data_IF_359607569888
#
_entry.id   IF_359607569888
#
_cell.length_a   1.000
_cell.length_b   1.000
_cell.length_c   1.000
_cell.angle_alpha   90.00
_cell.angle_beta   90.00
_cell.angle_gamma   90.00
#
_symmetry.space_group_name_H-M   'P 1'
#
loop_
_entity.id
_entity.type
_entity.pdbx_description
1 polymer ?
#
# COMPACT_ATOMS: atom_id res chain seq x y z
N UNK A 1 -5.93 6.03 27.59
CA UNK A 1 -5.85 4.81 26.03
C UNK A 1 -5.30 5.25 25.50
N UNK A 2 -3.98 5.15 25.05
CA UNK A 2 -2.95 5.63 24.16
C UNK A 2 -3.40 5.67 22.81
N UNK A 3 -3.60 6.48 21.61
CA UNK A 3 -4.36 6.61 20.89
C UNK A 3 -3.14 6.49 19.54
N UNK A 4 -3.87 5.63 19.19
CA UNK A 4 -2.73 4.65 17.44
C UNK A 4 -2.88 5.82 16.61
N UNK A 5 -2.36 5.81 15.77
CA UNK A 5 -2.54 6.45 14.30
C UNK A 5 -2.57 5.70 12.76
N UNK A 6 -3.43 5.93 12.43
CA UNK A 6 -3.17 5.07 10.86
C UNK A 6 -3.18 5.79 10.09
N UNK A 7 -2.12 5.80 8.95
CA UNK A 7 -2.07 6.47 7.61
C UNK A 7 -2.81 5.67 6.66
N UNK A 8 -4.00 6.10 5.88
CA UNK A 8 -4.36 5.68 4.56
C UNK A 8 -3.37 5.77 3.50
N UNK A 9 -3.07 5.01 2.86
CA UNK A 9 -2.52 5.29 1.22
C UNK A 9 -2.88 4.70 -0.03
N UNK A 10 -3.19 5.18 -0.78
CA UNK A 10 -3.36 5.35 -2.36
C UNK A 10 -2.18 5.69 -3.45
N UNK A 11 -2.20 4.63 -4.52
CA UNK A 11 -2.00 5.08 -5.79
C UNK A 11 -2.77 4.50 -6.72
N UNK A 12 -3.46 5.37 -7.08
CA UNK A 12 -4.32 5.71 -8.31
C UNK A 12 -3.99 5.21 -9.63
N UNK A 13 -3.05 5.18 -9.87
CA UNK A 13 -2.18 5.11 -10.88
C UNK A 13 -2.25 2.98 -11.33
N UNK A 14 -1.60 2.83 -10.37
CA UNK A 14 -1.20 1.11 -9.98
C UNK A 14 -2.33 0.11 -11.08
N UNK A 15 -1.52 -0.57 -11.77
CA UNK A 15 -1.95 -1.25 -12.41
C UNK A 15 -1.94 -2.53 -11.98
N UNK A 16 -3.36 -3.66 -11.75
CA UNK A 16 -3.65 -4.98 -11.72
C UNK A 16 -4.08 -5.51 -12.53
N UNK A 17 -3.49 -7.24 -12.42
CA UNK A 17 -3.43 -8.23 -13.34
C UNK A 17 -4.68 -8.25 -13.32
N UNK A 18 -5.54 -9.04 -14.69
CA UNK A 18 -6.72 -9.52 -14.76
C UNK A 18 -6.89 -10.51 -13.64
N UNK A 19 -8.21 -10.76 -13.26
CA UNK A 19 -8.55 -12.45 -12.37
C UNK A 19 -8.75 -13.30 -13.13
N UNK A 20 -8.95 -13.36 -14.59
CA UNK A 20 -9.31 -14.59 -15.67
C UNK A 20 -10.68 -14.89 -15.65
N UNK A 21 -11.56 -13.95 -15.20
CA UNK A 21 -12.93 -13.34 -15.22
C UNK A 21 -13.26 -13.25 -16.92
N UNK A 22 -14.68 -14.21 -16.78
CA UNK A 22 -15.30 -14.14 -17.88
C UNK A 22 -15.42 -12.87 -18.75
N UNK A 23 -15.72 -11.54 -17.57
CA UNK A 23 -15.67 -10.35 -18.20
C UNK A 23 -14.34 -9.71 -18.59
N UNK A 24 -13.40 -10.26 -18.33
CA UNK A 24 -11.86 -9.34 -18.88
C UNK A 24 -11.87 -9.64 -20.13
N UNK A 25 -13.02 -10.47 -21.42
CA UNK A 25 -12.39 -10.24 -22.67
C UNK A 25 -13.23 -9.07 -23.15
N UNK A 26 -14.47 -8.77 -22.71
CA UNK A 26 -15.62 -7.84 -22.97
C UNK A 26 -14.95 -6.30 -22.24
N UNK A 27 -14.10 -6.59 -21.12
CA UNK A 27 -13.29 -5.15 -20.90
C UNK A 27 -11.95 -4.97 -21.57
N UNK A 28 -11.33 -5.83 -22.45
CA UNK A 28 -10.31 -5.55 -22.82
C UNK A 28 -10.74 -5.16 -24.33
N UNK A 29 -12.23 -5.65 -24.85
CA UNK A 29 -13.20 -5.42 -26.12
C UNK A 29 -12.98 -3.50 -26.11
N UNK A 30 -13.56 -3.70 -24.73
CA UNK A 30 -14.18 -1.82 -24.45
C UNK A 30 -12.89 -0.92 -24.26
N UNK A 31 -11.55 -1.57 -24.17
CA UNK A 31 -10.67 -0.77 -23.43
C UNK A 31 -10.39 -0.04 -22.16
N UNK A 32 -11.24 -1.06 -21.51
CA UNK A 32 -11.27 -0.83 -19.75
C UNK A 32 -10.13 -1.21 -19.45
N UNK A 33 -9.53 -2.53 -19.84
CA UNK A 33 -8.20 -3.17 -19.52
C UNK A 33 -7.47 -3.72 -20.47
N UNK A 34 -6.28 -3.11 -20.35
CA UNK A 34 -4.89 -3.25 -21.85
C UNK A 34 -3.93 -4.19 -21.10
N UNK A 35 -3.53 -5.12 -22.14
CA UNK A 35 -2.65 -6.78 -21.93
C UNK A 35 -2.93 -7.15 -20.86
N UNK A 36 -3.83 -7.48 -20.00
CA UNK A 36 -4.31 -8.10 -19.20
C UNK A 36 -3.90 -7.62 -17.64
N UNK A 37 -4.08 -5.99 -17.84
CA UNK A 37 -4.19 -5.44 -16.30
C UNK A 37 -5.49 -4.15 -16.18
N UNK A 38 -5.82 -3.98 -15.31
CA UNK A 38 -6.89 -2.53 -15.22
C UNK A 38 -5.83 -1.86 -14.28
N UNK A 39 -6.47 -0.14 -14.86
CA UNK A 39 -5.81 0.79 -14.11
C UNK A 39 -6.81 0.39 -12.80
N UNK A 40 -6.57 -0.14 -11.41
CA UNK A 40 -8.04 0.06 -10.23
C UNK A 40 -7.42 0.56 -9.17
N UNK A 41 -5.36 0.89 -9.01
CA UNK A 41 -4.71 1.25 -7.98
C UNK A 41 -4.77 0.07 -6.82
N UNK A 42 -3.64 0.66 -6.39
CA UNK A 42 -3.23 -0.17 -5.12
C UNK A 42 -3.52 0.91 -3.68
N UNK A 43 -3.96 0.27 -2.64
CA UNK A 43 -3.80 0.93 -1.05
C UNK A 43 -3.28 -0.01 -0.21
N UNK A 44 -2.51 1.04 0.81
CA UNK A 44 -2.19 0.01 2.00
C UNK A 44 -2.36 1.42 3.24
N UNK A 45 -2.04 0.43 4.05
CA UNK A 45 -2.03 1.51 5.56
C UNK A 45 -0.70 1.04 6.04
N UNK A 46 -0.62 2.60 6.91
CA UNK A 46 0.85 2.36 8.19
C UNK A 46 0.12 2.83 9.62
N UNK A 47 0.31 1.38 10.11
CA UNK A 47 -0.32 1.85 11.68
C UNK A 47 1.22 1.61 12.65
N UNK A 48 0.72 3.36 13.42
CA UNK A 48 1.97 4.23 14.30
C UNK A 48 1.80 3.25 15.43
N UNK A 49 2.49 2.60 15.97
CA UNK A 49 2.88 2.17 17.52
C UNK A 49 2.92 2.96 18.47
N UNK A 50 2.51 3.28 19.19
CA UNK A 50 2.37 4.84 20.18
C UNK A 50 3.57 4.54 21.39
N UNK A 51 3.44 3.36 21.82
CA UNK A 51 4.51 2.51 22.49
C UNK A 51 6.27 2.67 22.24
N UNK A 52 6.83 2.13 21.05
CA UNK A 52 7.87 2.03 20.47
C UNK A 52 8.03 3.16 19.24
N UNK A 53 7.03 3.73 19.03
CA UNK A 53 6.98 4.70 17.60
C UNK A 53 7.51 3.94 16.32
N UNK A 54 6.95 2.44 16.20
CA UNK A 54 7.71 1.78 15.29
C UNK A 54 5.89 2.36 14.05
N UNK A 55 6.34 2.31 12.51
CA UNK A 55 5.46 2.59 11.33
C UNK A 55 5.48 0.95 11.01
N UNK A 56 3.99 0.33 11.02
CA UNK A 56 4.29 -0.89 10.47
C UNK A 56 3.11 -0.51 9.50
N UNK A 57 4.02 -1.63 8.01
CA UNK A 57 3.27 -0.98 6.64
C UNK A 57 2.36 -2.23 6.35
N UNK A 58 1.38 -2.41 6.13
CA UNK A 58 0.29 -3.28 5.73
C UNK A 58 -0.31 -2.76 4.46
N UNK A 59 -0.63 -4.12 3.20
CA UNK A 59 -0.92 -4.14 1.86
C UNK A 59 -1.92 -5.46 1.95
N UNK A 60 -2.26 -5.68 1.02
CA UNK A 60 -3.55 -7.00 0.44
C UNK A 60 -3.36 -6.67 -1.12
N UNK A 61 -2.76 -7.72 -1.42
CA UNK A 61 -2.61 -7.93 -3.01
C UNK A 61 -2.22 -9.72 -3.28
N UNK A 62 -2.53 -9.18 -4.76
CA UNK A 62 -2.27 -11.03 -5.56
C UNK A 62 -0.93 -11.26 -5.48
N UNK A 63 0.27 -11.37 -4.59
CA UNK A 63 1.70 -11.17 -4.92
C UNK A 63 1.98 -12.56 -4.72
N UNK A 64 2.93 -13.40 -4.98
CA UNK A 64 3.08 -14.71 -5.35
C UNK A 64 2.03 -15.76 -4.65
N UNK A 65 0.78 -15.01 -5.16
CA UNK A 65 -0.21 -16.19 -4.37
C UNK A 65 -0.80 -17.07 -5.56
N UNK A 66 -1.55 -18.05 -5.12
CA UNK A 66 -2.46 -19.20 -6.62
C UNK A 66 -3.24 -18.33 -7.09
N UNK A 67 -3.90 -18.88 -8.02
CA UNK A 67 -5.09 -18.08 -8.70
C UNK A 67 -6.35 -18.10 -8.16
N UNK A 68 -6.75 -16.69 -8.15
CA UNK A 68 -7.97 -16.44 -6.73
C UNK A 68 -7.66 -16.27 -5.74
N UNK A 69 -6.27 -16.29 -5.26
CA UNK A 69 -6.17 -15.67 -3.59
C UNK A 69 -5.17 -14.74 -4.01
N UNK A 70 -5.47 -13.62 -3.00
CA UNK A 70 -4.86 -12.47 -2.26
C UNK A 70 -3.76 -13.27 -0.65
N UNK A 71 -3.09 -12.30 -0.26
CA UNK A 71 -2.16 -12.62 1.08
C UNK A 71 -2.03 -10.62 1.35
N UNK A 72 -2.02 -10.50 2.59
CA UNK A 72 -1.63 -9.82 2.94
C UNK A 72 0.06 -9.68 3.35
N UNK A 73 0.62 -8.80 3.15
CA UNK A 73 2.19 -8.69 3.72
C UNK A 73 2.61 -7.20 4.71
N UNK A 74 3.49 -7.02 5.22
CA UNK A 74 4.04 -6.47 6.05
C UNK A 74 5.51 -6.89 6.57
N UNK A 75 6.19 -6.60 7.38
CA UNK A 75 7.43 -6.17 7.45
C UNK A 75 7.80 -7.47 7.96
N UNK A 76 6.95 -8.91 8.34
CA UNK A 76 7.43 -10.35 9.13
C UNK A 76 7.39 -11.22 8.02
N UNK A 77 6.32 -11.06 6.89
CA UNK A 77 6.49 -11.81 5.30
C UNK A 77 6.92 -11.15 4.04
N UNK A 78 7.30 -10.09 3.86
CA UNK A 78 7.92 -9.12 3.12
C UNK A 78 8.86 -7.85 3.82
N UNK A 79 10.14 -8.22 3.99
CA UNK A 79 11.26 -7.37 5.15
C UNK A 79 11.31 -6.54 4.12
N UNK A 80 11.63 -6.52 2.91
CA UNK A 80 11.86 -4.95 2.21
C UNK A 80 10.59 -3.89 2.51
N UNK A 81 9.49 -4.35 2.76
CA UNK A 81 8.26 -3.31 4.05
C UNK A 81 8.56 -2.86 4.54
N UNK A 82 9.50 -2.89 5.87
CA UNK A 82 9.75 -2.84 6.80
C UNK A 82 10.41 -0.80 6.58
N UNK A 83 9.09 -0.28 7.12
CA UNK A 83 9.77 1.25 7.30
C UNK A 83 10.53 1.32 8.82
N UNK A 84 11.81 1.80 8.23
CA UNK A 84 12.70 2.51 9.53
C UNK A 84 12.68 3.71 9.56
N UNK A 85 11.78 4.74 9.06
CA UNK A 85 11.84 6.39 10.01
C UNK A 85 10.83 5.60 11.29
N UNK A 86 11.47 5.90 12.50
CA UNK A 86 10.11 6.05 13.41
C UNK A 86 9.61 7.43 13.47
N UNK A 87 7.96 6.96 14.35
CA UNK A 87 7.36 8.22 14.26
C UNK A 87 7.66 9.27 15.21
N UNK A 88 7.43 10.67 15.02
CA UNK A 88 7.92 11.73 16.14
C UNK A 88 6.82 12.12 16.02
N UNK A 89 5.89 12.19 17.38
CA UNK A 89 4.79 12.56 17.81
C UNK A 89 4.82 13.78 18.48
N UNK A 90 4.45 14.93 18.11
CA UNK A 90 3.82 16.06 19.12
C UNK A 90 2.73 15.98 20.34
N UNK A 91 2.74 16.28 21.11
CA UNK A 91 2.01 16.62 22.20
C UNK A 91 0.47 16.70 21.91
N UNK A 92 0.06 17.16 20.80
CA UNK A 92 -1.14 16.83 20.05
C UNK A 92 -1.41 15.68 18.97
N UNK A 93 -0.92 14.74 19.34
CA UNK A 93 -1.07 14.06 18.28
C UNK A 93 -0.53 14.04 16.85
N UNK A 94 0.48 15.00 16.42
CA UNK A 94 0.51 15.63 14.83
C UNK A 94 1.79 14.75 14.98
N UNK A 95 1.74 13.73 13.68
CA UNK A 95 3.17 13.34 13.41
C UNK A 95 3.94 14.51 12.51
N UNK A 96 4.86 14.61 13.42
CA UNK A 96 6.10 15.94 12.43
C UNK A 96 6.97 15.58 11.23
N UNK A 97 6.95 14.26 11.58
CA UNK A 97 7.98 13.59 10.45
C UNK A 97 7.05 13.13 9.37
N UNK A 98 5.92 13.18 9.37
CA UNK A 98 5.03 12.39 8.39
C UNK A 98 5.53 12.20 6.75
N UNK A 99 5.99 13.51 6.46
CA UNK A 99 6.79 13.55 5.11
C UNK A 99 7.44 12.56 4.81
N UNK A 100 8.46 12.33 5.91
CA UNK A 100 9.75 11.36 5.95
C UNK A 100 9.32 10.03 5.62
N UNK A 101 7.59 9.62 6.39
CA UNK A 101 7.52 8.31 6.14
C UNK A 101 6.84 7.99 4.82
N UNK A 102 5.97 9.01 4.58
CA UNK A 102 5.47 9.27 3.29
C UNK A 102 6.33 8.58 1.94
N UNK A 103 7.95 9.71 2.00
CA UNK A 103 8.80 9.71 1.18
C UNK A 103 9.61 8.43 0.89
N UNK A 104 10.05 7.80 2.34
CA UNK A 104 10.11 6.63 2.06
C UNK A 104 9.52 5.29 1.51
N UNK A 105 8.31 5.17 1.74
CA UNK A 105 7.43 4.42 1.31
C UNK A 105 7.27 4.37 0.32
N UNK A 106 7.15 5.80 -0.68
CA UNK A 106 7.44 6.51 -2.07
C UNK A 106 8.35 5.65 -2.67
N UNK A 107 9.64 5.66 -2.21
CA UNK A 107 10.46 5.24 -2.64
C UNK A 107 10.75 3.97 -2.58
N UNK A 108 10.22 2.82 -1.88
CA UNK A 108 10.32 1.70 -1.98
C UNK A 108 9.72 0.91 -2.94
N UNK A 109 10.26 0.01 -3.60
CA UNK A 109 9.92 -0.35 -5.09
C UNK A 109 9.02 -1.49 -4.45
N UNK A 110 9.19 -2.19 -3.53
CA UNK A 110 8.38 -3.31 -3.12
C UNK A 110 7.04 -2.95 -2.54
N UNK A 111 6.71 -1.64 -2.04
CA UNK A 111 5.19 -1.14 -2.06
C UNK A 111 4.25 -1.55 -3.05
N UNK A 112 5.13 -1.53 -4.67
CA UNK A 112 4.25 -2.12 -5.78
C UNK A 112 3.13 -0.58 -5.96
N UNK A 113 3.01 0.57 -5.80
CA UNK A 113 2.54 1.87 -5.94
C UNK A 113 3.34 2.10 -7.14
N UNK A 114 2.69 2.38 -8.25
CA UNK A 114 2.93 3.32 -9.77
C UNK A 114 2.23 4.28 -9.80
N UNK A 115 3.02 5.25 -9.59
CA UNK A 115 2.67 7.04 -9.91
C UNK A 115 2.45 7.81 -8.15
N UNK A 116 1.85 8.54 -8.80
CA UNK A 116 1.78 9.50 -6.99
C UNK A 116 0.86 8.69 -5.79
N UNK A 117 1.90 8.92 -4.94
CA UNK A 117 1.13 8.27 -3.22
C UNK A 117 0.14 9.73 -2.80
N UNK A 118 -0.99 9.24 -2.88
CA UNK A 118 -1.73 10.54 -1.97
C UNK A 118 -2.12 9.66 -0.47
N UNK A 119 -1.91 9.96 0.38
CA UNK A 119 -1.64 9.41 1.74
C UNK A 119 -3.19 10.59 3.07
N UNK A 120 -3.68 10.20 3.86
CA UNK A 120 -4.45 10.68 4.84
C UNK A 120 -4.27 9.58 6.21
#
# INVERSE_FOLDING_TARGET
>A
MQNSLAIALAWPETRCKQTGAWYDRPAEFLSISKNNYYKVGHSAIVLINPKNKKCLYFDFGRYHTPLGYGRVRDEQTDFDLKIETLAEMSDNLILSNYQNIIDEIQQNPSSHGDGQLYAD
#
